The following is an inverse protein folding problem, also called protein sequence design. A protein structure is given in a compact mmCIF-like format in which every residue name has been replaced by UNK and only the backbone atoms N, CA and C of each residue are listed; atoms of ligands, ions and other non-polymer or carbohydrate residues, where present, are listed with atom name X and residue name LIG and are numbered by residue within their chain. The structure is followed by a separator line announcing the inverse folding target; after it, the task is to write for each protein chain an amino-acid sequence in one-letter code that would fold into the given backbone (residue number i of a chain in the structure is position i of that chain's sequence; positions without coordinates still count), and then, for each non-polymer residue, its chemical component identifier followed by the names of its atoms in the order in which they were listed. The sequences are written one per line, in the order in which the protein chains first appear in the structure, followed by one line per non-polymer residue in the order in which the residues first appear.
data_IF_303097332615
#
_entry.id   IF_303097332615
#
_cell.length_a   1.000
_cell.length_b   1.000
_cell.length_c   1.000
_cell.angle_alpha   90.00
_cell.angle_beta   90.00
_cell.angle_gamma   90.00
#
_symmetry.space_group_name_H-M   'P 1'
#
loop_
_entity.id
_entity.type
_entity.pdbx_description
1 polymer ?
#
# COMPACT_ATOMS: atom_id res chain seq x y z
N UNK A 1 -20.86 -17.63 -12.77
CA UNK A 1 -20.18 -16.87 -11.78
C UNK A 1 -19.73 -17.81 -10.83
N UNK A 2 -18.31 -17.61 -10.41
CA UNK A 2 -18.03 -19.12 -8.97
C UNK A 2 -18.17 -18.05 -7.36
N UNK A 3 -18.70 -18.69 -6.37
CA UNK A 3 -18.62 -18.33 -5.35
C UNK A 3 -17.96 -17.08 -5.30
N UNK A 4 -16.61 -17.56 -5.45
CA UNK A 4 -15.21 -16.51 -5.31
C UNK A 4 -15.83 -15.07 -5.80
N UNK A 5 -15.88 -15.18 -7.06
CA UNK A 5 -16.58 -13.95 -7.96
C UNK A 5 -17.28 -13.12 -6.99
N UNK A 6 -18.56 -13.44 -6.82
CA UNK A 6 -19.57 -13.21 -5.87
C UNK A 6 -19.31 -12.57 -5.09
N UNK A 7 -18.35 -13.20 -4.07
CA UNK A 7 -17.57 -12.87 -2.62
C UNK A 7 -16.90 -11.41 -3.14
N UNK A 8 -15.67 -11.68 -4.10
CA UNK A 8 -14.95 -10.27 -4.24
C UNK A 8 -15.55 -9.40 -4.60
N UNK A 9 -16.62 -9.18 -5.67
CA UNK A 9 -17.28 -8.28 -5.99
C UNK A 9 -18.80 -7.74 -5.09
N UNK A 10 -19.05 -8.09 -4.36
CA UNK A 10 -19.54 -8.12 -2.63
C UNK A 10 -18.86 -7.47 -2.28
N UNK A 11 -17.79 -7.82 -1.50
CA UNK A 11 -16.52 -6.76 -0.86
C UNK A 11 -16.05 -5.52 -1.61
N UNK A 12 -16.11 -5.22 -2.93
CA UNK A 12 -15.53 -4.52 -3.90
C UNK A 12 -16.81 -3.39 -3.61
N UNK A 13 -18.29 -3.73 -3.31
CA UNK A 13 -19.61 -2.91 -3.46
C UNK A 13 -19.28 -2.39 -2.08
N UNK A 14 -18.92 -3.42 -1.10
CA UNK A 14 -19.62 -2.95 -0.37
C UNK A 14 -18.20 -2.43 0.78
N UNK A 15 -17.08 -2.37 0.09
CA UNK A 15 -15.89 -1.51 0.61
C UNK A 15 -16.13 -0.10 -0.06
N UNK A 16 -16.12 -0.34 -1.00
CA UNK A 16 -16.36 1.20 -1.52
C UNK A 16 -17.60 1.87 -0.88
N UNK A 17 -18.75 1.87 -0.61
CA UNK A 17 -19.51 2.25 0.20
C UNK A 17 -19.72 2.45 1.50
N UNK A 18 -18.53 2.23 2.41
CA UNK A 18 -17.90 2.40 3.48
C UNK A 18 -17.15 3.43 3.45
N UNK A 19 -16.27 3.32 2.37
CA UNK A 19 -15.11 4.02 2.16
C UNK A 19 -15.95 5.56 1.77
N UNK A 20 -16.55 5.75 1.08
CA UNK A 20 -17.45 6.57 0.62
C UNK A 20 -18.36 7.52 1.89
N UNK A 21 -18.57 6.64 2.58
CA UNK A 21 -19.79 6.73 4.03
C UNK A 21 -18.55 7.67 5.23
N UNK A 22 -17.74 6.80 5.28
CA UNK A 22 -16.50 7.20 6.28
C UNK A 22 -15.28 7.66 6.07
N UNK A 23 -15.17 8.05 4.75
CA UNK A 23 -13.84 9.05 4.70
C UNK A 23 -14.03 10.54 4.74
N UNK A 24 -15.51 10.91 4.29
CA UNK A 24 -15.44 12.52 3.98
C UNK A 24 -15.76 12.71 5.25
N UNK A 25 -15.92 12.39 6.43
CA UNK A 25 -16.44 12.56 7.66
C UNK A 25 -15.15 12.77 8.58
N UNK A 26 -13.98 12.32 8.01
CA UNK A 26 -12.43 13.02 8.82
C UNK A 26 -11.90 13.67 8.54
N UNK A 27 -11.81 13.99 7.31
CA UNK A 27 -11.11 15.69 7.56
C UNK A 27 -11.68 16.84 8.35
N UNK A 28 -12.94 16.65 8.96
CA UNK A 28 -13.59 17.27 9.94
C UNK A 28 -13.14 17.53 10.99
N UNK A 29 -12.18 16.40 11.57
CA UNK A 29 -12.17 15.56 12.77
C UNK A 29 -10.37 16.26 13.03
N UNK A 30 -9.73 16.56 13.09
CA UNK A 30 -8.52 15.96 13.22
C UNK A 30 -7.96 15.99 14.42
N UNK A 31 -8.05 14.59 14.67
CA UNK A 31 -7.10 13.92 16.01
C UNK A 31 -6.06 15.14 16.82
N UNK A 32 -5.86 15.41 17.64
CA UNK A 32 -5.18 16.11 18.18
C UNK A 32 -3.77 15.05 18.37
N UNK A 33 -2.39 15.51 18.21
CA UNK A 33 -1.30 15.21 18.88
C UNK A 33 -1.74 14.28 20.04
N UNK A 34 -1.19 12.94 20.31
CA UNK A 34 -1.23 12.11 21.83
C UNK A 34 -0.22 12.38 22.10
N UNK A 35 -0.10 11.66 23.94
CA UNK A 35 1.14 12.27 25.02
C UNK A 35 1.43 10.65 24.52
N UNK A 36 2.78 10.29 25.14
CA UNK A 36 3.85 9.15 25.12
C UNK A 36 4.77 9.27 23.69
N UNK A 37 5.70 8.42 24.21
CA UNK A 37 6.60 8.02 22.73
C UNK A 37 6.03 8.07 21.74
N UNK A 38 6.40 8.49 20.50
CA UNK A 38 5.94 8.02 18.64
C UNK A 38 6.76 7.14 18.27
N UNK A 39 5.71 6.26 17.65
CA UNK A 39 6.23 5.09 17.36
C UNK A 39 6.09 4.95 15.74
N UNK A 40 7.40 5.47 14.70
CA UNK A 40 7.37 5.19 13.63
C UNK A 40 6.43 3.98 13.01
N UNK A 41 5.63 3.96 12.01
CA UNK A 41 5.01 3.08 11.04
C UNK A 41 5.71 2.61 10.75
N UNK A 42 6.98 3.19 9.51
CA UNK A 42 7.95 2.76 8.92
C UNK A 42 9.15 1.39 9.86
N UNK A 43 9.25 1.99 11.05
CA UNK A 43 10.00 0.82 12.02
C UNK A 43 9.23 -0.40 12.29
N UNK A 44 7.97 -0.28 12.53
CA UNK A 44 6.94 -1.49 12.65
C UNK A 44 7.29 -1.92 11.22
N UNK A 45 6.88 -1.86 10.10
CA UNK A 45 6.78 -2.34 8.74
C UNK A 45 7.93 -2.74 8.52
N UNK A 46 9.22 -2.32 8.86
CA UNK A 46 10.78 -3.11 8.88
C UNK A 46 10.38 -4.32 9.65
N UNK A 47 10.19 -4.50 10.92
CA UNK A 47 9.99 -5.18 11.70
C UNK A 47 9.39 -6.68 11.47
N UNK A 48 7.93 -6.39 10.77
CA UNK A 48 7.09 -7.19 10.11
C UNK A 48 7.84 -7.16 9.04
N UNK A 49 8.45 -6.89 7.98
CA UNK A 49 9.19 -7.64 6.96
C UNK A 49 10.56 -7.90 7.50
N UNK A 50 11.12 -7.85 8.41
CA UNK A 50 11.56 -9.21 9.04
C UNK A 50 11.68 -10.33 9.49
N UNK A 51 10.36 -10.64 10.18
CA UNK A 51 9.79 -11.61 9.77
C UNK A 51 9.02 -12.09 9.53
N UNK A 52 8.62 -11.75 8.11
CA UNK A 52 8.26 -12.09 7.04
C UNK A 52 9.37 -13.18 6.22
N UNK A 53 10.76 -12.18 6.41
CA UNK A 53 11.98 -13.00 5.53
C UNK A 53 12.69 -14.12 6.88
N UNK A 54 12.33 -14.12 7.88
CA UNK A 54 12.65 -14.82 8.46
C UNK A 54 11.77 -16.14 8.96
N UNK A 55 10.37 -16.08 8.55
CA UNK A 55 9.36 -16.80 7.63
C UNK A 55 9.72 -17.35 6.73
N UNK A 56 10.52 -16.97 5.73
CA UNK A 56 10.66 -17.83 4.07
C UNK A 56 12.16 -18.53 4.83
N UNK A 57 13.07 -17.95 5.61
CA UNK A 57 13.95 -19.16 5.89
C UNK A 57 13.62 -20.17 6.67
N UNK A 58 12.88 -20.18 7.59
CA UNK A 58 12.77 -21.29 8.18
C UNK A 58 11.53 -22.21 7.24
N UNK A 59 10.89 -21.76 6.52
CA UNK A 59 10.12 -22.66 5.44
C UNK A 59 11.01 -23.19 4.88
N UNK A 60 12.29 -22.46 3.94
CA UNK A 60 13.07 -23.41 3.35
C UNK A 60 13.87 -24.25 4.38
N UNK A 61 14.36 -23.76 5.46
CA UNK A 61 14.59 -24.93 6.27
C UNK A 61 14.21 -26.11 6.41
N UNK A 62 12.68 -26.15 6.35
CA UNK A 62 11.81 -27.07 7.09
C UNK A 62 11.74 -27.59 5.63
N UNK A 63 11.35 -27.04 4.66
CA UNK A 63 11.24 -27.81 3.15
C UNK A 63 12.49 -28.98 2.88
N UNK A 64 13.42 -28.42 2.93
CA UNK A 64 15.06 -29.03 2.81
C UNK A 64 14.64 -30.38 3.77
N UNK A 65 14.69 -30.16 4.96
CA UNK A 65 14.49 -30.80 6.21
C UNK A 65 13.58 -32.01 6.55
N UNK A 66 12.22 -31.54 6.04
CA UNK A 66 10.98 -32.55 5.73
C UNK A 66 10.53 -33.27 4.81
N UNK A 67 10.85 -32.21 3.81
CA UNK A 67 10.31 -33.08 2.02
C UNK A 67 11.32 -32.76 1.07
N UNK A 68 12.71 -32.67 1.57
CA UNK A 68 14.20 -33.29 1.14
C UNK A 68 13.88 -31.59 0.04
N UNK A 69 13.82 -30.46 0.01
CA UNK A 69 13.30 -29.55 -1.02
C UNK A 69 12.47 -30.18 -2.20
N UNK A 70 11.21 -30.96 -1.78
CA UNK A 70 10.33 -30.54 -2.77
C UNK A 70 9.01 -29.97 -2.45
N UNK A 71 8.64 -29.37 -2.72
CA UNK A 71 7.25 -28.48 -2.79
C UNK A 71 6.34 -28.93 -3.28
N UNK A 72 6.37 -29.90 -4.11
CA UNK A 72 5.27 -30.27 -5.06
C UNK A 72 3.49 -30.72 -4.19
N UNK A 73 4.01 -30.98 -2.85
CA UNK A 73 3.17 -31.49 -1.96
C UNK A 73 2.05 -30.17 -1.49
N UNK A 74 2.96 -29.04 -1.77
CA UNK A 74 2.04 -28.02 -2.08
C UNK A 74 1.46 -26.79 -2.99
N UNK A 75 2.78 -26.63 -3.72
CA UNK A 75 2.55 -25.97 -5.04
C UNK A 75 1.43 -26.56 -5.88
N UNK A 76 0.87 -28.04 -5.45
CA UNK A 76 -0.17 -28.44 -6.46
C UNK A 76 -1.61 -27.80 -6.40
N UNK A 77 -1.70 -27.00 -5.33
CA UNK A 77 -2.97 -26.11 -4.98
C UNK A 77 -2.87 -24.93 -5.29
N UNK A 78 -1.59 -24.50 -5.97
CA UNK A 78 -1.62 -22.72 -5.79
C UNK A 78 -1.46 -22.81 -7.67
N UNK A 79 -1.36 -21.28 -8.03
CA UNK A 79 -0.75 -20.90 -9.16
C UNK A 79 0.65 -21.14 -9.69
N UNK A 80 1.07 -21.37 -10.97
CA UNK A 80 2.53 -21.36 -11.47
C UNK A 80 3.15 -19.99 -11.06
N UNK A 81 4.45 -20.05 -10.51
CA UNK A 81 5.60 -18.97 -9.63
C UNK A 81 5.27 -19.10 -8.57
N UNK A 82 5.07 -19.96 -7.64
CA UNK A 82 5.05 -20.21 -6.26
C UNK A 82 6.07 -21.30 -5.60
N UNK A 83 7.14 -21.13 -4.94
CA UNK A 83 7.92 -21.81 -3.80
C UNK A 83 9.08 -21.59 -4.64
N UNK A 84 9.74 -20.86 -5.53
CA UNK A 84 10.83 -20.63 -6.12
C UNK A 84 12.51 -20.51 -4.67
N UNK A 85 12.27 -21.95 -3.86
CA UNK A 85 13.31 -21.82 -2.83
C UNK A 85 14.83 -22.15 -3.55
N UNK A 86 16.01 -21.35 -2.49
CA UNK A 86 17.29 -21.82 -3.14
C UNK A 86 17.80 -23.36 -2.10
N UNK A 87 17.70 -23.91 -2.62
CA UNK A 87 17.93 -25.46 -1.93
C UNK A 87 19.86 -25.57 -1.70
N UNK A 88 20.29 -24.80 -2.79
CA UNK A 88 21.88 -24.52 -2.46
C UNK A 88 22.13 -22.84 -1.40
N UNK A 89 21.26 -22.30 -0.99
CA UNK A 89 21.78 -21.44 -0.64
C UNK A 89 22.55 -21.74 1.21
N UNK A 90 23.53 -21.20 1.35
CA UNK A 90 24.55 -21.98 2.75
C UNK A 90 23.79 -21.44 3.83
N UNK A 91 23.15 -20.00 3.71
CA UNK A 91 22.36 -20.05 5.09
C UNK A 91 21.46 -20.68 5.20
N UNK A 92 20.43 -21.45 3.99
CA UNK A 92 19.24 -22.16 4.07
C UNK A 92 19.45 -23.38 5.23
N UNK A 93 20.39 -23.92 4.28
CA UNK A 93 21.67 -25.25 4.56
C UNK A 93 21.71 -25.30 6.36
N UNK A 94 22.42 -24.21 6.56
CA UNK A 94 23.00 -23.89 8.03
C UNK A 94 21.88 -23.63 8.94
N UNK A 95 20.99 -23.23 8.52
CA UNK A 95 19.27 -23.34 9.52
C UNK A 95 18.77 -24.37 9.88
N UNK A 96 18.66 -25.01 8.35
CA UNK A 96 18.27 -26.35 7.94
C UNK A 96 19.11 -27.49 8.88
N UNK A 97 20.27 -27.54 8.70
CA UNK A 97 21.04 -28.29 9.76
C UNK A 97 21.19 -28.30 11.56
N UNK A 98 20.94 -27.09 11.98
CA UNK A 98 20.17 -26.76 13.12
C UNK A 98 19.25 -26.84 13.79
N UNK A 99 17.79 -26.42 13.03
CA UNK A 99 16.30 -26.69 13.42
C UNK A 99 16.37 -28.15 13.90
N UNK A 100 16.04 -27.68 15.15
CA UNK A 100 15.34 -28.93 16.35
C UNK A 100 14.16 -29.62 16.31
N UNK A 101 13.33 -30.56 15.94
CA UNK A 101 12.59 -31.09 15.68
C UNK A 101 11.96 -30.27 14.59
N UNK A 102 12.54 -30.86 13.38
CA UNK A 102 11.81 -29.75 12.06
C UNK A 102 10.29 -29.76 11.42
N UNK A 103 10.03 -30.87 12.12
CA UNK A 103 8.49 -31.12 12.03
C UNK A 103 7.34 -30.28 12.61
N UNK A 104 7.88 -29.36 13.81
CA UNK A 104 7.09 -28.40 14.45
C UNK A 104 7.02 -26.82 13.97
N UNK A 105 8.22 -27.02 12.50
CA UNK A 105 8.23 -25.85 11.68
C UNK A 105 6.93 -26.00 10.17
N UNK A 106 6.35 -26.84 10.21
CA UNK A 106 5.41 -26.96 9.56
C UNK A 106 4.36 -25.58 9.06
N UNK A 107 3.76 -24.86 10.05
CA UNK A 107 3.56 -23.54 10.30
C UNK A 107 3.94 -22.07 9.19
N UNK A 108 5.06 -22.68 8.76
CA UNK A 108 6.02 -21.65 8.47
C UNK A 108 5.41 -21.54 6.82
N UNK A 109 4.78 -22.93 6.81
CA UNK A 109 4.07 -23.13 5.30
C UNK A 109 2.85 -22.11 5.20
N UNK A 110 2.52 -21.33 4.25
CA UNK A 110 1.15 -20.02 4.25
C UNK A 110 0.56 -19.70 5.18
N UNK A 111 0.50 -20.77 6.95
CA UNK A 111 0.08 -20.00 7.66
C UNK A 111 0.78 -18.95 8.86
N UNK A 112 1.94 -18.67 8.70
CA UNK A 112 2.35 -17.54 9.36
C UNK A 112 2.40 -16.52 8.42
N UNK A 113 2.39 -16.86 7.48
CA UNK A 113 2.30 -15.86 6.54
C UNK A 113 0.64 -15.23 6.29
N UNK A 114 0.03 -15.80 6.39
CA UNK A 114 -1.39 -15.66 6.67
C UNK A 114 -1.64 -14.74 7.65
N UNK A 115 -0.77 -15.28 8.72
CA UNK A 115 -0.65 -13.80 10.15
C UNK A 115 -0.24 -12.45 9.85
N UNK A 116 0.93 -12.60 9.04
CA UNK A 116 1.65 -11.31 8.99
C UNK A 116 1.77 -10.42 7.66
N UNK A 117 0.94 -11.26 6.46
CA UNK A 117 0.75 -9.91 5.44
C UNK A 117 -0.40 -8.86 5.68
N UNK A 118 -1.13 -9.09 6.93
CA UNK A 118 -2.48 -7.98 6.78
C UNK A 118 -1.76 -6.83 7.16
N UNK A 119 -0.54 -6.92 8.89
CA UNK A 119 -0.27 -5.70 8.92
C UNK A 119 1.03 -5.33 7.94
N UNK A 120 1.56 -6.37 7.58
CA UNK A 120 2.58 -5.88 6.55
C UNK A 120 1.62 -4.69 5.88
N UNK A 121 0.53 -5.09 4.90
CA UNK A 121 -0.21 -4.09 3.51
C UNK A 121 -0.64 -2.57 4.45
N UNK A 122 -1.25 -2.82 5.82
CA UNK A 122 -1.51 -2.04 6.16
C UNK A 122 -0.83 -1.01 6.88
N UNK A 123 0.20 -1.46 7.40
CA UNK A 123 1.83 -0.73 8.00
C UNK A 123 2.34 0.13 6.64
N UNK A 124 2.41 -0.88 5.23
CA UNK A 124 2.92 0.01 4.07
C UNK A 124 1.95 0.92 3.45
N UNK A 125 0.80 0.89 4.40
CA UNK A 125 -0.64 2.01 3.56
C UNK A 125 -0.41 3.17 4.35
N UNK A 126 0.08 2.70 5.59
CA UNK A 126 0.04 3.79 7.16
C UNK A 126 1.49 4.25 6.93
N UNK A 127 2.36 3.98 6.18
CA UNK A 127 3.68 4.57 5.66
C UNK A 127 3.34 5.48 4.28
N UNK A 128 2.67 5.61 3.69
CA UNK A 128 2.65 6.28 2.33
C UNK A 128 1.51 7.33 2.95
N UNK A 129 0.60 7.39 4.32
CA UNK A 129 -0.33 8.00 5.17
C UNK A 129 0.87 9.13 5.09
N UNK A 130 1.23 8.70 6.35
CA UNK A 130 2.27 9.23 7.53
C UNK A 130 3.88 10.36 6.53
N UNK A 131 4.47 9.80 5.50
CA UNK A 131 4.60 10.46 4.73
C UNK A 131 4.12 11.79 3.89
N UNK A 132 2.53 11.76 3.46
CA UNK A 132 2.32 12.82 2.85
C UNK A 132 1.92 13.79 4.52
N UNK A 133 1.65 13.16 5.72
CA UNK A 133 1.41 14.14 6.65
C UNK A 133 1.14 12.90 7.21
N UNK A 134 1.68 13.14 8.78
CA UNK A 134 1.78 12.69 10.09
C UNK A 134 0.07 12.58 10.49
N UNK A 135 -0.67 14.04 10.06
CA UNK A 135 -1.65 14.13 10.69
C UNK A 135 -2.62 13.73 9.82
N UNK A 136 -2.61 13.71 8.75
CA UNK A 136 -3.14 12.35 7.69
C UNK A 136 -3.53 10.98 8.44
N UNK A 137 -2.03 10.56 8.82
CA UNK A 137 -2.23 8.91 9.37
C UNK A 137 -2.50 8.90 10.68
N UNK A 138 -2.45 9.83 11.39
CA UNK A 138 -3.51 10.04 12.71
C UNK A 138 -4.96 10.06 12.57
N UNK A 139 -5.11 10.66 11.40
CA UNK A 139 -6.88 10.60 11.28
C UNK A 139 -7.35 9.40 10.92
N UNK A 140 -6.31 9.08 9.73
CA UNK A 140 -7.17 7.76 9.35
C UNK A 140 -7.07 6.72 10.15
N UNK A 141 -5.50 6.40 10.32
CA UNK A 141 -5.94 5.30 10.61
C UNK A 141 -5.88 4.88 12.35
N UNK A 142 -5.75 6.32 13.09
CA UNK A 142 -6.52 6.41 14.30
C UNK A 142 -8.37 6.32 14.57
N UNK A 143 -8.55 6.36 13.65
CA UNK A 143 -10.32 6.36 13.01
C UNK A 143 -10.43 4.73 13.43
N UNK A 144 -11.22 4.33 14.71
CA UNK A 144 -11.62 2.77 14.81
C UNK A 144 -12.60 2.41 13.67
N UNK A 145 -13.72 3.57 13.62
CA UNK A 145 -14.34 2.71 12.03
C UNK A 145 -13.93 2.03 11.10
N UNK A 146 -13.26 3.42 9.97
CA UNK A 146 -12.16 3.24 9.16
C UNK A 146 -11.14 2.15 9.24
N UNK A 147 -10.58 1.86 10.14
CA UNK A 147 -9.48 0.54 10.44
C UNK A 147 -9.96 -0.50 10.35
N UNK A 148 -11.16 -1.18 11.31
CA UNK A 148 -12.05 -1.65 10.84
C UNK A 148 -12.65 -2.70 9.93
N UNK A 149 -13.61 -1.18 8.92
CA UNK A 149 -13.68 -1.53 7.95
C UNK A 149 -12.35 -2.01 7.13
N UNK A 150 -11.28 -1.62 6.95
CA UNK A 150 -10.26 -1.61 5.91
C UNK A 150 -9.75 -3.57 5.88
N UNK A 151 -9.54 -3.88 7.85
CA UNK A 151 -9.28 -4.84 8.35
C UNK A 151 -10.09 -5.86 7.95
N UNK A 152 -11.53 -5.86 8.20
CA UNK A 152 -12.60 -6.85 7.43
C UNK A 152 -13.18 -6.91 5.54
N UNK A 153 -12.89 -5.67 5.35
CA UNK A 153 -12.95 -6.05 3.87
C UNK A 153 -11.69 -6.99 3.34
N UNK A 154 -10.29 -6.69 4.01
CA UNK A 154 -9.52 -6.95 3.21
C UNK A 154 -9.01 -8.63 3.83
N UNK A 155 -9.56 -9.19 5.03
CA UNK A 155 -9.66 -10.37 5.45
C UNK A 155 -10.94 -10.99 4.98
N UNK A 156 -12.23 -10.52 4.48
CA UNK A 156 -13.32 -11.21 3.36
C UNK A 156 -12.25 -11.62 2.12
N UNK A 157 -11.71 -10.37 1.50
CA UNK A 157 -11.02 -10.86 0.37
C UNK A 157 -9.80 -11.91 0.39
N UNK A 158 -8.95 -11.78 1.04
CA UNK A 158 -8.06 -12.75 1.39
C UNK A 158 -8.94 -14.32 1.94
N UNK A 159 -10.00 -14.32 2.41
CA UNK A 159 -10.51 -15.38 2.56
C UNK A 159 -11.29 -15.86 1.80
N UNK A 160 -12.15 -15.26 0.97
CA UNK A 160 -12.81 -15.60 -0.59
C UNK A 160 -12.07 -16.04 -1.70
N UNK A 161 -10.47 -15.58 -1.87
CA UNK A 161 -9.66 -15.92 -2.67
C UNK A 161 -8.55 -17.41 -2.21
N UNK A 162 -8.37 -17.45 -0.68
CA UNK A 162 -8.03 -18.75 -0.01
C UNK A 162 -9.16 -19.81 -0.36
N UNK A 163 -10.31 -19.35 -0.43
CA UNK A 163 -11.56 -20.63 -0.03
C UNK A 163 -11.71 -20.60 -1.88
N UNK A 164 -11.37 -20.02 -3.14
CA UNK A 164 -11.02 -19.94 -4.32
C UNK A 164 -10.12 -20.62 -4.62
N UNK A 165 -8.95 -21.29 -4.02
CA UNK A 165 -7.81 -21.87 -3.90
C UNK A 165 -7.50 -23.13 -2.59
N UNK A 166 -8.06 -23.28 -2.43
CA UNK A 166 -8.52 -24.58 -1.08
C UNK A 166 -7.55 -25.62 -1.56
N UNK A 167 -6.82 -25.39 0.26
CA UNK A 167 -5.98 -26.42 -0.08
C UNK A 167 -5.96 -27.27 1.90
N UNK A 168 -5.35 -28.08 1.97
CA UNK A 168 -5.39 -28.71 3.21
C UNK A 168 -5.51 -28.26 4.58
N UNK A 169 -4.65 -26.37 4.48
CA UNK A 169 -4.73 -25.97 5.45
C UNK A 169 -5.59 -24.64 5.28
N UNK A 170 -6.54 -24.46 4.28
CA UNK A 170 -7.47 -23.02 4.52
C UNK A 170 -7.55 -22.98 5.55
N UNK A 171 -8.42 -24.12 6.06
CA UNK A 171 -9.52 -23.39 7.47
C UNK A 171 -8.62 -22.71 8.89
N UNK A 172 -6.91 -23.22 8.54
CA UNK A 172 -6.24 -22.61 9.63
C UNK A 172 -6.08 -21.15 8.92
N UNK A 173 -5.56 -20.82 7.88
CA UNK A 173 -5.19 -19.88 7.25
C UNK A 173 -6.01 -18.76 7.51
N UNK A 174 -7.52 -19.06 7.44
CA UNK A 174 -8.53 -18.48 7.73
C UNK A 174 -8.40 -17.68 9.74
N UNK A 175 -8.29 -19.16 10.12
CA UNK A 175 -8.83 -19.01 11.80
C UNK A 175 -7.36 -18.12 12.12
N UNK A 176 -5.99 -18.03 11.32
CA UNK A 176 -5.29 -17.57 11.48
C UNK A 176 -5.15 -15.96 10.95
N UNK A 177 -5.75 -15.49 9.66
CA UNK A 177 -5.84 -14.33 9.30
C UNK A 177 -7.61 -13.55 10.13
N UNK A 178 -8.19 -14.09 11.01
CA UNK A 178 -9.04 -13.71 11.47
C UNK A 178 -8.45 -13.91 13.10
N UNK A 179 -7.52 -14.00 13.34
CA UNK A 179 -6.50 -13.46 14.49
C UNK A 179 -5.64 -12.16 14.43
N UNK A 180 -4.85 -12.19 13.00
CA UNK A 180 -4.39 -11.43 12.89
C UNK A 180 -4.92 -9.68 12.65
N UNK A 181 -6.24 -9.56 12.10
CA UNK A 181 -7.45 -8.86 12.20
C UNK A 181 -7.40 -8.47 13.18
N UNK A 182 -8.35 -9.21 14.64
CA UNK A 182 -8.64 -8.53 15.71
C UNK A 182 -7.28 -8.16 16.34
N UNK A 183 -5.83 -8.53 16.50
CA UNK A 183 -4.63 -7.98 16.25
C UNK A 183 -4.08 -6.74 16.09
N UNK A 184 -4.78 -7.07 14.48
CA UNK A 184 -3.69 -5.49 13.50
C UNK A 184 -4.60 -3.97 14.06
N UNK A 185 -6.31 -4.57 13.85
CA UNK A 185 -6.68 -3.17 14.12
C UNK A 185 -6.64 -2.43 15.20
N UNK A 186 -6.82 -2.51 16.56
CA UNK A 186 -6.08 -2.18 17.62
C UNK A 186 -5.02 -1.55 17.63
N UNK A 187 -4.21 -2.41 17.30
CA UNK A 187 -2.39 -2.27 17.52
C UNK A 187 -1.99 -0.81 16.23
N UNK A 188 -3.04 -0.80 15.28
CA UNK A 188 -2.54 0.46 14.59
C UNK A 188 -3.23 1.52 14.66
N UNK A 189 -4.72 1.46 15.86
CA UNK A 189 -5.30 2.81 15.93
C UNK A 189 -4.82 2.83 17.15
N UNK A 190 -3.69 2.44 18.02
CA UNK A 190 -3.32 2.74 19.03
C UNK A 190 -1.94 3.51 18.63
N UNK A 191 -0.85 2.94 18.07
CA UNK A 191 -0.32 3.45 17.14
C UNK A 191 -0.48 4.97 16.37
N UNK A 192 -1.29 4.93 15.36
CA UNK A 192 -1.58 6.36 14.96
C UNK A 192 -2.13 6.92 15.57
N UNK A 193 -2.67 7.22 16.85
CA UNK A 193 -3.28 8.23 18.01
C UNK A 193 -2.09 8.63 18.23
N UNK A 194 -0.64 7.53 18.58
CA UNK A 194 0.35 8.36 19.72
C UNK A 194 1.29 8.43 18.54
N UNK A 195 1.15 9.03 17.15
CA UNK A 195 1.75 9.78 16.70
C UNK A 195 1.81 11.46 16.59
N UNK A 196 3.32 11.86 16.84
CA UNK A 196 3.34 13.62 16.90
C UNK A 196 3.53 13.79 16.00
N UNK A 197 3.73 14.02 14.65
CA UNK A 197 4.55 14.83 13.34
C UNK A 197 3.22 15.94 13.56
N UNK A 198 3.64 16.91 13.40
CA UNK A 198 2.96 18.10 12.79
C UNK A 198 2.24 17.73 10.99
N UNK A 199 1.17 18.45 11.03
CA UNK A 199 0.83 18.71 9.87
C UNK A 199 1.73 19.36 8.75
N UNK A 200 1.81 18.53 7.53
CA UNK A 200 2.67 18.95 6.41
C UNK A 200 1.52 19.82 5.13
N UNK A 201 2.07 21.07 4.68
CA UNK A 201 1.47 21.58 3.86
C UNK A 201 2.34 21.50 2.81
N UNK A 202 2.73 20.45 1.44
CA UNK A 202 3.35 20.06 0.89
C UNK A 202 3.86 21.06 0.02
N UNK A 203 4.46 21.66 -0.23
CA UNK A 203 4.71 22.61 -1.69
C UNK A 203 5.37 21.53 -2.62
N UNK A 204 5.91 22.35 -3.92
CA UNK A 204 6.16 21.87 -5.26
C UNK A 204 7.20 20.63 -4.70
N UNK A 205 8.40 20.65 -3.88
CA UNK A 205 9.48 19.80 -3.88
C UNK A 205 8.85 18.93 -2.51
N UNK A 206 8.04 19.27 -1.86
CA UNK A 206 7.16 17.95 -0.78
C UNK A 206 6.60 17.11 -1.56
N UNK A 207 5.73 17.36 -2.45
CA UNK A 207 4.68 16.13 -3.08
C UNK A 207 5.72 15.99 -4.32
N UNK A 208 6.88 16.28 -4.82
CA UNK A 208 7.70 15.56 -5.88
C UNK A 208 8.10 14.12 -4.79
N UNK A 209 8.55 14.89 -3.56
CA UNK A 209 9.27 13.91 -2.60
C UNK A 209 8.56 13.03 -1.95
N UNK A 210 7.10 13.22 -1.78
CA UNK A 210 6.16 12.22 -2.27
C UNK A 210 5.94 11.25 -2.44
N UNK A 211 5.94 11.59 -4.09
CA UNK A 211 5.58 10.56 -5.52
C UNK A 211 7.30 9.57 -4.90
N UNK A 212 7.73 10.14 -5.35
CA UNK A 212 9.04 9.49 -5.10
C UNK A 212 9.33 8.88 -4.06
N UNK A 213 9.14 8.70 -2.39
CA UNK A 213 8.27 8.03 -1.92
C UNK A 213 7.28 6.85 -2.04
N UNK A 214 6.52 7.48 -2.33
CA UNK A 214 5.22 6.38 -2.81
C UNK A 214 5.72 5.26 -3.82
N UNK A 215 6.37 5.68 -4.54
CA UNK A 215 6.80 5.24 -5.62
C UNK A 215 8.27 3.71 -5.12
N UNK A 216 8.73 4.32 -4.03
CA UNK A 216 9.85 3.58 -3.48
C UNK A 216 9.26 2.43 -2.21
N UNK A 217 7.99 2.69 -1.64
CA UNK A 217 7.46 1.96 -0.91
C UNK A 217 6.64 0.63 -1.71
N UNK A 218 6.43 1.16 -2.86
CA UNK A 218 5.33 0.57 -3.90
C UNK A 218 6.65 -0.75 -4.10
N UNK A 219 7.59 -0.60 -4.91
CA UNK A 219 8.78 -0.84 -5.26
C UNK A 219 9.38 -2.11 -3.99
N UNK A 220 9.33 -1.61 -2.21
CA UNK A 220 9.80 -2.22 -1.44
C UNK A 220 8.67 -3.80 -1.26
N UNK A 221 7.39 -2.71 -1.27
CA UNK A 221 6.32 -4.17 -1.65
C UNK A 221 6.44 -4.86 -2.36
N UNK A 222 6.60 -5.03 -3.69
CA UNK A 222 7.00 -5.48 -5.08
C UNK A 222 7.62 -6.53 -4.88
N UNK A 223 9.12 -6.09 -4.45
CA UNK A 223 10.20 -7.38 -3.90
C UNK A 223 9.96 -7.93 -2.71
N UNK A 224 8.97 -7.68 -1.75
CA UNK A 224 8.41 -8.30 -0.41
C UNK A 224 7.45 -9.53 -0.98
N UNK A 225 6.68 -9.11 -1.74
CA UNK A 225 5.69 -9.63 -2.81
C UNK A 225 6.25 -10.99 -3.75
N UNK A 226 7.23 -10.58 -4.18
CA UNK A 226 8.11 -11.75 -5.05
C UNK A 226 8.30 -12.39 -4.12
N UNK A 227 9.60 -12.21 -3.55
CA UNK A 227 10.75 -12.68 -3.29
C UNK A 227 9.89 -13.45 -2.02
N UNK A 228 9.51 -12.84 -0.65
CA UNK A 228 8.45 -13.58 0.17
C UNK A 228 7.39 -13.87 0.31
N UNK A 229 6.49 -12.96 -0.25
CA UNK A 229 5.48 -13.81 -0.02
C UNK A 229 4.64 -14.58 -1.19
N UNK A 230 5.46 -14.91 -2.24
CA UNK A 230 5.09 -15.67 -3.21
C UNK A 230 6.10 -16.85 -2.94
N UNK A 231 6.78 -16.95 -1.36
CA UNK A 231 7.95 -17.98 -1.26
C UNK A 231 9.18 -18.36 -2.63
N UNK A 232 9.33 -17.01 -2.97
CA UNK A 232 10.40 -17.10 -4.51
C UNK A 232 11.74 -16.82 -3.88
N UNK A 233 12.26 -17.56 -2.24
CA UNK A 233 13.61 -16.53 -1.81
C UNK A 233 14.67 -16.54 -2.62
N UNK A 234 14.76 -17.59 -3.84
CA UNK A 234 15.51 -17.61 -5.05
C UNK A 234 15.80 -16.36 -5.82
N UNK A 235 14.16 -15.75 -5.97
CA UNK A 235 14.40 -14.20 -6.82
C UNK A 235 15.06 -13.10 -6.22
N UNK A 236 15.67 -13.06 -4.82
CA UNK A 236 15.91 -12.51 -3.90
C UNK A 236 17.68 -11.70 -4.73
N UNK A 237 18.12 -12.77 -4.94
CA UNK A 237 19.31 -11.99 -5.90
C UNK A 237 19.53 -11.18 -6.71
N UNK A 238 18.09 -11.67 -7.98
CA UNK A 238 17.84 -10.23 -8.88
C UNK A 238 17.00 -9.44 -8.61
N UNK A 239 16.42 -9.32 -7.26
CA UNK A 239 15.68 -8.12 -6.60
C UNK A 239 16.37 -7.60 -6.28
N UNK A 240 17.53 -7.53 -5.70
CA UNK A 240 18.80 -6.72 -4.80
C UNK A 240 18.92 -5.21 -5.19
N UNK A 241 18.85 -5.26 -6.94
CA UNK A 241 18.86 -3.63 -7.09
C UNK A 241 17.79 -2.72 -7.02
N UNK A 242 16.82 -3.22 -6.92
CA UNK A 242 15.53 -2.47 -6.95
C UNK A 242 15.05 -2.26 -5.56
N UNK A 243 15.76 -3.28 -4.78
CA UNK A 243 15.19 -3.11 -3.06
C UNK A 243 16.45 -2.20 -2.44
N UNK A 244 17.85 -1.78 -3.00
CA UNK A 244 18.59 -1.24 -2.77
C UNK A 244 18.45 0.30 -3.43
N UNK A 245 17.65 0.72 -4.30
CA UNK A 245 17.55 1.71 -4.99
C UNK A 245 16.23 2.26 -4.09
N UNK A 246 14.84 1.31 -3.82
CA UNK A 246 14.11 1.51 -2.77
C UNK A 246 14.74 2.28 -1.49
N UNK A 247 15.47 1.62 -0.84
CA UNK A 247 15.87 1.98 0.34
C UNK A 247 16.60 3.21 0.35
N UNK A 248 17.28 3.74 -0.90
CA UNK A 248 18.36 4.79 -0.76
C UNK A 248 17.12 5.85 -0.91
N UNK A 249 16.44 5.72 -1.74
CA UNK A 249 15.26 6.53 -2.22
C UNK A 249 14.33 6.93 -0.93
N UNK A 250 13.95 5.87 -0.34
CA UNK A 250 13.32 6.14 1.41
C UNK A 250 14.61 7.16 2.60
N UNK A 251 15.40 6.76 2.13
CA UNK A 251 16.69 6.75 2.93
C UNK A 251 16.53 8.64 2.85
N UNK A 252 17.13 9.03 1.27
CA UNK A 252 16.88 10.29 1.19
C UNK A 252 15.70 11.23 1.08
N UNK A 253 14.56 10.47 1.19
CA UNK A 253 13.37 11.53 1.14
C UNK A 253 13.12 11.23 2.51
N UNK A 254 13.78 10.89 3.46
CA UNK A 254 12.94 10.99 5.04
C UNK A 254 13.95 11.84 6.05
N UNK A 255 15.44 12.25 4.71
CA UNK A 255 16.22 13.18 5.58
C UNK A 255 15.61 14.45 4.91
N UNK A 256 15.42 14.50 3.64
CA UNK A 256 14.96 16.09 3.29
C UNK A 256 13.78 16.47 3.10
N UNK A 257 13.13 17.43 4.10
CA UNK A 257 11.32 17.55 4.27
C UNK A 257 11.88 19.49 4.36
N UNK A 258 12.06 19.70 2.52
CA UNK A 258 12.07 21.07 2.70
C UNK A 258 10.86 22.01 3.48
N UNK A 259 11.60 22.79 4.77
CA UNK A 259 10.68 24.11 4.84
C UNK A 259 10.26 25.09 3.93
N UNK A 260 9.00 25.16 3.45
CA UNK A 260 9.29 26.03 2.61
C UNK A 260 7.08 26.40 2.67
N UNK A 261 6.67 27.54 2.48
CA UNK A 261 5.79 28.37 2.40
C UNK A 261 4.66 27.31 1.29
N UNK A 262 3.38 27.07 2.00
CA UNK A 262 2.18 26.26 1.34
C UNK A 262 2.19 27.16 -0.58
N UNK A 263 1.73 25.90 -0.92
CA UNK A 263 1.66 25.55 -2.41
C UNK A 263 0.71 26.65 -2.70
N UNK A 264 1.04 27.13 -3.85
CA UNK A 264 -0.55 27.98 -4.53
C UNK A 264 -1.89 26.89 -4.78
N UNK A 265 -2.72 27.98 -4.96
CA UNK A 265 -4.34 26.87 -5.12
C UNK A 265 -3.73 25.65 -6.06
N UNK A 266 -3.60 25.47 -7.05
CA UNK A 266 -3.40 24.54 -7.35
C UNK A 266 -3.08 23.65 -6.68
N UNK A 267 -1.77 23.46 -6.41
CA UNK A 267 -1.26 22.53 -5.85
C UNK A 267 -1.74 22.26 -4.04
N UNK A 268 -2.01 23.27 -3.26
CA UNK A 268 -3.22 23.02 -2.30
C UNK A 268 -4.56 22.30 -2.69
N UNK A 269 -4.83 21.84 -3.94
CA UNK A 269 -6.08 21.47 -4.56
C UNK A 269 -5.46 20.51 -4.75
N UNK A 270 -4.53 19.71 -5.71
CA UNK A 270 -4.17 18.37 -5.99
C UNK A 270 -3.58 17.84 -4.64
N UNK A 271 -3.21 18.62 -3.51
CA UNK A 271 -3.03 17.76 -1.83
C UNK A 271 -4.06 17.35 -1.52
N UNK A 272 -4.89 17.95 -1.80
CA UNK A 272 -6.60 18.13 -1.04
C UNK A 272 -6.95 16.59 -1.77
N UNK A 273 -6.67 16.77 -2.71
CA UNK A 273 -6.92 15.42 -4.04
C UNK A 273 -6.59 14.52 -3.37
N UNK A 274 -5.01 13.91 -2.97
CA UNK A 274 -4.29 13.32 -2.83
C UNK A 274 -4.83 12.32 -1.55
N UNK A 275 -4.86 13.53 -0.40
CA UNK A 275 -5.29 12.99 1.13
C UNK A 275 -6.44 12.35 1.47
N UNK A 276 -7.53 12.99 0.17
CA UNK A 276 -8.84 12.45 0.31
C UNK A 276 -8.97 10.98 -0.60
N UNK A 277 -8.64 10.94 -1.71
CA UNK A 277 -8.37 9.77 -2.55
C UNK A 277 -7.81 8.53 -1.79
N UNK A 278 -6.51 8.72 -0.89
CA UNK A 278 -5.90 7.73 0.19
C UNK A 278 -6.99 7.22 1.45
N UNK A 279 -7.50 8.48 1.30
CA UNK A 279 -8.58 8.32 2.80
C UNK A 279 -9.87 7.51 2.39
N UNK A 280 -10.24 7.67 0.98
CA UNK A 280 -11.24 7.12 0.34
C UNK A 280 -11.09 5.85 0.11
N UNK A 281 -9.65 5.57 -0.61
CA UNK A 281 -9.52 3.86 -1.20
C UNK A 281 -9.09 3.21 -0.09
N UNK A 282 -8.39 3.15 1.72
CA UNK A 282 -7.86 2.61 2.30
C UNK A 282 -8.65 1.27 2.14
N UNK A 283 -10.09 1.41 2.38
CA UNK A 283 -10.90 0.16 2.20
C UNK A 283 -11.03 -0.45 1.61
N UNK A 284 -11.52 -0.18 0.16
CA UNK A 284 -11.71 -0.92 -0.90
C UNK A 284 -10.08 -1.29 -1.74
N UNK A 285 -9.10 -0.68 -0.95
CA UNK A 285 -7.93 -0.70 -2.22
C UNK A 285 -8.08 -2.32 -2.18
N UNK A 286 -7.93 -3.54 -1.55
CA UNK A 286 -7.81 -4.56 -1.48
C UNK A 286 -8.70 -5.62 -2.61
N UNK A 287 -9.64 -4.89 -2.41
CA UNK A 287 -11.25 -6.16 -3.06
C UNK A 287 -10.77 -5.23 -4.15
N UNK A 288 -10.89 -3.94 -5.12
CA UNK A 288 -10.44 -3.67 -6.59
C UNK A 288 -8.90 -4.38 -6.88
N UNK A 289 -8.04 -4.49 -5.94
CA UNK A 289 -6.39 -5.02 -6.56
C UNK A 289 -7.34 -6.69 -6.87
N UNK A 290 -7.92 -7.39 -6.52
CA UNK A 290 -7.88 -9.05 -6.28
C UNK A 290 -9.32 -9.35 -7.33
N UNK A 291 -10.20 -7.97 -7.51
CA UNK A 291 -11.34 -8.03 -8.87
C UNK A 291 -10.33 -8.38 -10.10
N UNK A 292 -9.58 -8.04 -10.52
CA UNK A 292 -8.44 -7.98 -12.01
C UNK A 292 -8.37 -9.47 -12.04
N UNK A 293 -8.41 -10.35 -10.63
CA UNK A 293 -7.96 -11.98 -10.91
C UNK A 293 -9.11 -12.75 -10.78
N UNK A 294 -9.94 -12.28 -9.26
CA UNK A 294 -11.21 -13.08 -9.09
C UNK A 294 -12.54 -12.59 -9.30
N UNK A 295 -12.81 -11.23 -9.60
CA UNK A 295 -13.96 -10.40 -9.59
C UNK A 295 -14.19 -10.01 -11.08
N UNK A 296 -15.21 -9.06 -11.18
CA UNK A 296 -15.74 -8.37 -12.13
C UNK A 296 -14.61 -6.87 -12.27
N UNK A 297 -13.91 -6.57 -13.54
CA UNK A 297 -13.07 -5.53 -13.77
C UNK A 297 -13.99 -4.90 -13.49
N UNK A 298 -15.09 -4.18 -14.24
CA UNK A 298 -15.61 -3.04 -14.77
C UNK A 298 -16.29 -2.69 -13.35
N UNK A 299 -16.42 -3.45 -12.43
CA UNK A 299 -17.50 -2.96 -11.00
C UNK A 299 -15.87 -2.80 -9.84
N UNK A 300 -14.99 -3.23 -10.28
CA UNK A 300 -13.41 -2.92 -9.63
C UNK A 300 -13.41 -1.16 -10.20
N UNK A 301 -13.29 -1.12 -11.58
CA UNK A 301 -12.76 0.27 -12.67
C UNK A 301 -14.54 1.08 -11.99
N UNK A 302 -15.49 0.89 -12.07
CA UNK A 302 -16.58 1.76 -11.60
C UNK A 302 -16.26 1.99 -9.55
N UNK A 303 -16.07 1.23 -9.15
CA UNK A 303 -15.76 1.62 -7.55
C UNK A 303 -14.59 2.94 -7.65
N UNK A 304 -13.30 2.46 -8.27
CA UNK A 304 -12.48 3.19 -8.20
C UNK A 304 -12.42 4.60 -8.72
N UNK A 305 -13.59 4.48 -9.56
CA UNK A 305 -13.78 5.78 -10.64
C UNK A 305 -14.78 6.41 -9.55
N UNK A 306 -15.61 6.15 -8.54
CA UNK A 306 -16.62 6.61 -7.75
C UNK A 306 -15.87 7.21 -7.04
N UNK A 307 -14.68 6.52 -5.84
CA UNK A 307 -14.00 7.42 -5.05
C UNK A 307 -13.07 8.50 -5.81
N UNK A 308 -12.17 8.42 -6.66
CA UNK A 308 -12.06 9.11 -7.49
C UNK A 308 -12.90 10.46 -7.69
N UNK A 309 -14.05 10.36 -8.31
CA UNK A 309 -14.93 11.44 -8.64
C UNK A 309 -15.91 12.30 -6.71
N UNK A 310 -15.67 11.23 -6.01
CA UNK A 310 -16.31 11.94 -4.43
C UNK A 310 -14.69 12.69 -4.05
N UNK A 311 -13.80 11.94 -3.99
CA UNK A 311 -12.42 13.20 -4.08
C UNK A 311 -12.38 14.48 -4.58
N UNK A 312 -12.38 14.33 -5.68
CA UNK A 312 -12.60 15.79 -6.68
C UNK A 312 -14.08 16.38 -6.32
N UNK A 313 -14.92 16.01 -5.61
CA UNK A 313 -16.18 16.91 -5.53
C UNK A 313 -15.83 17.82 -3.99
N UNK A 314 -14.56 18.26 -3.56
CA UNK A 314 -14.69 19.26 -2.98
C UNK A 314 -14.58 20.87 -2.94
N UNK A 315 -15.04 21.33 -2.42
CA UNK A 315 -15.25 22.78 -3.09
C UNK A 315 -14.07 23.89 -2.99
N UNK A 316 -12.93 23.33 -2.57
CA UNK A 316 -11.70 23.83 -3.08
C UNK A 316 -10.79 23.38 -4.53
N UNK A 317 -11.54 22.07 -4.37
CA UNK A 317 -10.75 21.32 -5.54
C UNK A 317 -11.70 22.14 -7.09
N UNK A 318 -12.95 22.42 -6.75
CA UNK A 318 -13.82 22.50 -7.85
C UNK A 318 -13.61 24.07 -7.81
N UNK A 319 -12.77 24.59 -7.54
CA UNK A 319 -12.26 26.31 -7.52
C UNK A 319 -10.87 26.02 -8.77
N UNK A 320 -10.04 24.35 -8.41
CA UNK A 320 -9.36 24.40 -8.91
C UNK A 320 -9.58 23.59 -10.07
N UNK A 321 -10.21 22.94 -10.92
CA UNK A 321 -11.08 22.15 -11.77
C UNK A 321 -9.98 21.71 -12.97
N UNK A 322 -10.36 23.58 -13.38
CA UNK A 322 -9.42 23.46 -15.06
C UNK A 322 -8.06 23.03 -15.19
N UNK A 323 -7.37 23.76 -14.12
CA UNK A 323 -6.02 23.62 -14.05
C UNK A 323 -5.51 21.96 -13.46
N UNK A 324 -6.19 21.13 -12.42
CA UNK A 324 -6.49 20.00 -12.27
C UNK A 324 -6.56 18.88 -13.30
N UNK A 325 -7.60 19.35 -14.22
CA UNK A 325 -8.14 18.99 -15.27
C UNK A 325 -6.96 18.68 -16.44
N UNK A 326 -6.19 19.60 -16.74
CA UNK A 326 -5.45 19.74 -17.49
C UNK A 326 -4.20 19.15 -17.28
N UNK A 327 -3.76 19.62 -15.82
CA UNK A 327 -2.56 18.60 -15.46
C UNK A 327 -3.05 17.35 -15.19
N UNK A 328 -3.71 16.85 -14.72
CA UNK A 328 -3.89 15.30 -14.85
C UNK A 328 -4.35 14.44 -16.36
N UNK A 329 -4.61 15.36 -17.36
CA UNK A 329 -4.68 14.74 -18.73
C UNK A 329 -3.16 14.86 -18.92
N UNK A 330 -2.18 15.48 -18.93
CA UNK A 330 -0.93 15.33 -19.04
C UNK A 330 -0.23 14.15 -18.12
N UNK A 331 -0.39 14.20 -16.87
CA UNK A 331 -0.14 13.43 -16.22
C UNK A 331 -0.51 11.57 -16.73
N UNK A 332 -2.03 11.58 -17.26
CA UNK A 332 -2.72 10.15 -17.58
C UNK A 332 -1.90 10.12 -18.72
N UNK A 333 -1.71 11.10 -19.72
CA UNK A 333 -0.91 10.78 -20.80
C UNK A 333 0.33 9.79 -20.66
N UNK A 334 1.49 11.01 -19.73
CA UNK A 334 2.46 10.20 -19.07
C UNK A 334 2.56 9.01 -18.91
N UNK A 335 1.55 9.08 -17.74
CA UNK A 335 1.27 7.20 -16.97
C UNK A 335 0.78 6.49 -18.26
N UNK A 336 0.36 6.58 -18.91
CA UNK A 336 0.28 5.25 -19.78
C UNK A 336 1.39 4.99 -21.14
N UNK A 337 1.88 5.97 -21.03
CA UNK A 337 3.67 6.44 -21.65
C UNK A 337 4.50 5.75 -20.72
N UNK A 338 4.44 5.43 -19.59
CA UNK A 338 5.12 4.71 -18.97
C UNK A 338 4.90 3.51 -18.48
N UNK A 339 3.26 3.10 -18.79
CA UNK A 339 3.59 1.36 -18.69
C UNK A 339 3.37 0.63 -20.18
N UNK A 340 3.45 1.57 -21.28
CA UNK A 340 3.99 0.67 -22.50
C UNK A 340 5.30 0.61 -23.29
N UNK A 341 6.22 1.90 -22.23
CA UNK A 341 7.45 2.07 -22.66
C UNK A 341 8.24 0.29 -22.03
N UNK A 342 8.14 -0.09 -20.96
CA UNK A 342 8.55 -0.69 -20.60
C UNK A 342 8.02 -2.18 -20.08
N UNK A 343 8.20 -3.65 -20.35
CA UNK A 343 7.58 -4.78 -20.38
C UNK A 343 8.30 -5.07 -18.81
N UNK A 344 7.39 -5.33 -17.99
CA UNK A 344 7.13 -5.29 -16.55
C UNK A 344 7.05 -7.62 -16.32
N UNK A 345 7.27 -8.06 -15.61
CA UNK A 345 6.74 -9.35 -15.04
C UNK A 345 5.54 -9.26 -14.42
N UNK A 346 5.55 -8.21 -13.56
CA UNK A 346 4.37 -7.62 -12.90
C UNK A 346 3.83 -6.74 -13.25
N UNK A 347 2.37 -6.58 -13.88
CA UNK A 347 1.37 -5.18 -14.33
C UNK A 347 1.26 -3.87 -12.96
N UNK A 348 1.67 -4.82 -11.88
CA UNK A 348 1.52 -3.30 -10.65
C UNK A 348 2.76 -2.62 -10.75
N UNK A 349 4.17 -3.47 -11.44
CA UNK A 349 5.81 -2.44 -11.13
C UNK A 349 4.86 -1.29 -12.50
N UNK A 350 4.26 -1.86 -13.19
CA UNK A 350 3.75 -0.65 -14.69
C UNK A 350 3.30 0.37 -13.87
N UNK A 351 2.08 -0.25 -12.70
CA UNK A 351 1.12 0.87 -12.08
C UNK A 351 1.82 1.67 -11.64
N UNK A 352 2.89 1.41 -10.56
CA UNK A 352 4.05 1.98 -10.04
C UNK A 352 4.58 3.01 -10.46
N UNK A 353 4.95 2.58 -11.84
CA UNK A 353 5.62 3.51 -12.57
C UNK A 353 4.56 4.91 -13.00
N UNK A 354 3.93 4.14 -13.19
CA UNK A 354 2.39 5.28 -13.95
C UNK A 354 2.15 6.02 -13.37
N UNK A 355 2.06 6.01 -11.92
CA UNK A 355 1.79 7.07 -10.53
C UNK A 355 2.66 7.27 -10.43
N UNK A 356 4.01 7.22 -10.40
CA UNK A 356 5.13 8.40 -10.52
C UNK A 356 4.89 9.19 -11.37
N UNK A 357 4.45 8.62 -12.22
CA UNK A 357 4.85 9.87 -13.42
C UNK A 357 3.60 10.57 -13.87
N UNK A 358 2.26 10.49 -13.38
CA UNK A 358 1.28 10.90 -13.15
C UNK A 358 1.36 11.57 -12.06
N UNK A 359 2.00 11.47 -10.80
CA UNK A 359 2.31 12.55 -9.90
C UNK A 359 3.26 13.73 -9.72
N UNK A 360 4.35 13.15 -10.67
CA UNK A 360 5.33 14.17 -11.18
C UNK A 360 4.78 15.06 -12.05
N UNK A 361 4.01 14.83 -13.37
CA UNK A 361 3.92 15.69 -14.52
C UNK A 361 2.60 16.42 -13.58
N UNK A 362 1.93 16.14 -12.98
CA UNK A 362 0.53 16.43 -12.14
C UNK A 362 1.13 17.59 -11.80
N UNK A 363 2.28 17.87 -10.40
CA UNK A 363 2.34 18.31 -9.90
C UNK A 363 3.22 19.29 -10.53
N UNK A 364 3.84 19.02 -11.48
CA UNK A 364 4.47 20.47 -12.21
C UNK A 364 3.63 20.81 -12.61
N UNK A 365 2.44 20.86 -13.35
CA UNK A 365 2.01 21.17 -14.12
C UNK A 365 0.68 22.38 -13.98
N UNK A 366 0.98 21.52 -12.06
CA UNK A 366 -0.12 22.65 -10.89
C UNK A 366 1.02 23.72 -10.28
N UNK A 367 2.07 23.12 -10.41
CA UNK A 367 3.07 24.52 -9.79
C UNK A 367 3.11 25.72 -11.34
N UNK A 368 3.48 25.48 -12.32
CA UNK A 368 3.56 25.97 -13.37
C UNK A 368 2.25 26.50 -13.38
N UNK A 369 1.25 26.33 -13.39
CA UNK A 369 -0.22 27.14 -13.74
C UNK A 369 -0.57 28.35 -12.02
N UNK A 370 0.55 27.80 -11.22
CA UNK A 370 0.09 28.98 -9.57
C UNK A 370 1.53 29.64 -10.19
N UNK A 371 2.17 29.72 -10.76
CA UNK A 371 3.44 30.42 -11.19
C UNK A 371 2.80 31.77 -12.25
N UNK A 372 2.19 31.13 -12.98
CA UNK A 372 1.63 32.08 -14.25
C UNK A 372 0.47 32.63 -13.66
N UNK A 373 -0.74 32.46 -12.63
CA UNK A 373 -1.59 33.30 -12.31
C UNK A 373 -1.12 35.01 -11.96
N UNK A 374 -1.62 35.62 -13.04
CA UNK A 374 -1.35 37.01 -12.45
C UNK A 374 -1.43 37.41 -10.40
N UNK A 375 -0.70 38.18 -9.82
CA UNK A 375 -1.22 38.43 -9.01
C UNK A 375 -1.99 39.10 -8.71
N UNK A 376 -3.06 39.29 -8.15
CA UNK A 376 -3.98 40.50 -8.25
C UNK A 376 -3.06 41.16 -7.74
N UNK A 377 -3.03 42.92 -8.90
CA UNK A 377 -2.66 43.72 -8.92
C UNK A 377 -3.36 44.47 -7.24
N UNK A 378 -2.63 44.20 -6.36
CA UNK A 378 -2.43 45.06 -4.95
C UNK A 378 -2.95 46.49 -5.30
N UNK A 379 -4.43 47.04 -5.54
CA UNK A 379 -4.69 48.33 -5.45
C UNK A 379 -3.88 49.00 -4.57
N UNK A 380 -2.82 49.22 -5.44
CA UNK A 380 -1.93 50.70 -4.43
C UNK A 380 -3.11 51.64 -4.41
N UNK A 381 -3.44 52.14 -3.26
CA UNK A 381 -3.91 53.19 -2.87
C UNK A 381 -3.42 54.08 -3.54
N UNK A 382 -3.54 54.53 -4.62
CA UNK A 382 -3.06 56.06 -4.67
C UNK A 382 -3.97 56.72 -4.03
N UNK A 383 -3.08 57.38 -2.84
CA UNK A 383 -3.61 58.50 -2.10
C UNK A 383 -3.09 60.01 -2.86
#
# INVERSE_FOLDING_TARGET
MTTTTVLVDTAVAASVLAGLRLGPRLPRHAVPPGTGRTVIPEVLLTGVVGLVYLNQLLCAAYLLRVHGGDVTFVTRYLPPGWFDQPDGNPPVRLIADHLPAPTLFGPTVLRVQALLELPFVLLAYGTVLRRLSPALYRTVLGSRPLVWSAVLSYSVVFGAVEWGLHNPWTGQDLAVRAVSALLTAPLLTALARRDRGADREPGVAGLLLFAASLWAVGQLVMVVYDTALLYNLGHLGARWPELLLALAVLAITARWQPDRPAGGPNLAALDAVLRRSLTLFLVPALAIRYSADFGTLLLAAAGALSVGAVALWHRPVRDALLPLALGGAAGLAAAYLAVRLVLDVYYESALLRAMLALLVVTTSACALADRLRPEPRSARAVN
#
